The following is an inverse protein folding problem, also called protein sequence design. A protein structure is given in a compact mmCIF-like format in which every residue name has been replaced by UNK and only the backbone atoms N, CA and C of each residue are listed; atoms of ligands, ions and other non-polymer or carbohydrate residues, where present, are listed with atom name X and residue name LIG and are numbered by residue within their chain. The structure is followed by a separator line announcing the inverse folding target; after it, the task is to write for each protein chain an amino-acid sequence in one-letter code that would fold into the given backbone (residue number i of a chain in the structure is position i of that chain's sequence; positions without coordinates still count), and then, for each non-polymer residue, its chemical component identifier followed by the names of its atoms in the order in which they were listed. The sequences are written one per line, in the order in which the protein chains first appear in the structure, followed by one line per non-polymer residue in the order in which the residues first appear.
data_IF_114325349042
#
_entry.id   IF_114325349042
#
_cell.length_a   1.000
_cell.length_b   1.000
_cell.length_c   1.000
_cell.angle_alpha   90.00
_cell.angle_beta   90.00
_cell.angle_gamma   90.00
#
_symmetry.space_group_name_H-M   'P 1'
#
loop_
_entity.id
_entity.type
_entity.pdbx_description
1 polymer ?
#
# COMPACT_ATOMS: atom_id res chain seq x y z
N UNK A 1 -28.56 -5.34 16.60
CA UNK A 1 -28.16 -5.37 15.24
C UNK A 1 -26.61 -4.76 15.71
N UNK A 2 -26.27 -6.27 15.07
CA UNK A 2 -24.47 -6.59 15.14
C UNK A 2 -24.01 -6.16 13.77
N UNK A 3 -22.90 -5.25 14.46
CA UNK A 3 -22.20 -4.49 13.41
C UNK A 3 -21.30 -5.56 12.40
N UNK A 4 -21.65 -5.40 11.39
CA UNK A 4 -21.08 -6.70 10.65
C UNK A 4 -19.29 -6.27 10.29
N UNK A 5 -19.26 -6.82 11.00
CA UNK A 5 -17.62 -6.88 10.73
C UNK A 5 -17.10 -6.95 9.75
N UNK A 6 -17.09 -5.73 8.91
CA UNK A 6 -16.72 -6.04 7.50
C UNK A 6 -15.61 -6.79 6.69
N UNK A 7 -15.90 -7.52 6.76
CA UNK A 7 -14.14 -9.00 6.07
C UNK A 7 -13.10 -8.12 5.89
N UNK A 8 -12.31 -7.83 6.63
CA UNK A 8 -10.29 -7.12 5.68
C UNK A 8 -10.30 -8.32 4.76
N UNK A 9 -10.07 -7.08 3.79
CA UNK A 9 -8.86 -7.71 2.46
C UNK A 9 -7.99 -8.31 2.91
N UNK A 10 -7.14 -9.38 2.59
CA UNK A 10 -5.84 -10.07 3.10
C UNK A 10 -5.04 -9.15 2.23
N UNK A 11 -3.83 -8.55 2.91
CA UNK A 11 -3.04 -7.94 2.03
C UNK A 11 -1.87 -9.13 1.75
N UNK A 12 -1.57 -8.96 0.69
CA UNK A 12 -0.29 -10.10 0.03
C UNK A 12 0.44 -9.34 -0.18
N UNK A 13 1.66 -10.30 -0.11
CA UNK A 13 3.15 -9.68 -0.55
C UNK A 13 3.60 -10.35 -1.72
N UNK A 14 3.80 -9.61 -3.30
CA UNK A 14 4.38 -10.23 -4.24
C UNK A 14 5.57 -10.55 -3.30
N UNK A 15 5.66 -11.87 -4.13
CA UNK A 15 7.25 -12.90 -3.88
C UNK A 15 7.59 -12.64 -6.11
N UNK A 16 8.99 -12.29 -5.58
CA UNK A 16 9.98 -12.83 -7.08
C UNK A 16 9.98 -14.44 -7.04
N UNK A 17 10.30 -14.77 -8.29
CA UNK A 17 11.05 -16.08 -8.07
C UNK A 17 12.11 -16.02 -7.37
N UNK A 18 13.19 -15.36 -6.95
CA UNK A 18 14.09 -15.43 -5.96
C UNK A 18 13.86 -15.32 -4.30
N UNK A 19 12.16 -15.35 -4.01
CA UNK A 19 12.10 -15.48 -2.95
C UNK A 19 12.00 -13.87 -2.47
N UNK A 20 12.31 -12.98 -2.96
CA UNK A 20 12.69 -10.98 -3.02
C UNK A 20 11.22 -10.95 -2.86
N UNK A 21 10.75 -10.35 -1.74
CA UNK A 21 9.64 -9.00 -1.52
C UNK A 21 9.42 -7.71 -2.21
N UNK A 22 9.16 -6.85 -3.01
CA UNK A 22 9.74 -5.60 -3.38
C UNK A 22 9.05 -4.53 -1.96
N UNK A 23 7.64 -5.02 -1.86
CA UNK A 23 7.07 -4.22 -0.96
C UNK A 23 8.32 -4.06 0.66
N UNK A 24 7.71 -5.32 0.75
CA UNK A 24 8.70 -6.12 2.28
C UNK A 24 9.88 -4.72 2.19
N UNK A 25 10.86 -5.46 1.65
CA UNK A 25 12.15 -4.45 1.17
C UNK A 25 11.81 -2.76 0.93
N UNK A 26 11.04 -2.30 0.67
CA UNK A 26 10.87 -1.10 0.48
C UNK A 26 10.47 -0.45 1.76
N UNK A 27 9.98 -1.09 2.24
CA UNK A 27 9.27 -1.14 4.18
C UNK A 27 10.59 -1.00 4.54
N UNK A 28 11.28 -1.99 4.84
CA UNK A 28 12.89 -2.65 5.79
C UNK A 28 13.74 -0.96 5.44
N UNK A 29 13.77 -0.89 4.44
CA UNK A 29 15.03 0.55 3.76
C UNK A 29 13.72 1.92 4.22
N UNK A 30 12.48 2.17 4.50
CA UNK A 30 11.81 3.43 4.62
C UNK A 30 12.37 4.07 6.05
N UNK A 31 12.00 5.28 6.06
CA UNK A 31 12.60 6.41 7.39
C UNK A 31 11.40 5.51 7.79
N UNK A 32 11.69 5.45 9.44
CA UNK A 32 11.16 4.87 10.93
C UNK A 32 9.42 5.78 10.58
N UNK A 33 9.08 7.15 10.76
CA UNK A 33 8.08 7.36 10.30
C UNK A 33 7.48 7.22 9.38
N UNK A 34 7.79 7.45 8.24
CA UNK A 34 6.74 7.00 6.56
C UNK A 34 6.63 5.33 6.81
N UNK A 35 7.76 4.95 7.37
CA UNK A 35 7.24 3.13 7.03
C UNK A 35 6.16 2.93 8.29
N UNK A 36 6.06 4.10 9.51
CA UNK A 36 4.92 3.61 10.73
C UNK A 36 3.70 3.88 9.90
N UNK A 37 3.65 5.40 9.37
CA UNK A 37 2.61 5.88 8.24
C UNK A 37 1.96 4.58 7.42
N UNK A 38 2.81 4.14 6.31
CA UNK A 38 2.70 3.35 5.33
C UNK A 38 1.80 2.12 6.18
N UNK A 39 2.35 1.39 7.42
CA UNK A 39 1.75 0.17 7.95
C UNK A 39 0.62 0.47 8.02
N UNK A 40 0.12 1.68 8.89
CA UNK A 40 -1.15 2.34 9.61
C UNK A 40 -1.94 2.39 8.65
N UNK A 41 -1.92 2.88 7.31
CA UNK A 41 -2.79 3.06 6.48
C UNK A 41 -3.15 1.89 5.53
N UNK A 42 -2.29 0.74 5.20
CA UNK A 42 -2.08 -0.44 4.56
C UNK A 42 -3.07 -1.13 5.74
N UNK A 43 -3.18 -1.21 6.95
CA UNK A 43 -3.96 -1.86 7.61
C UNK A 43 -5.63 -1.30 7.76
N UNK A 44 -5.47 0.04 8.10
CA UNK A 44 -6.77 0.98 8.45
C UNK A 44 -7.44 1.42 7.20
N UNK A 45 -6.92 1.63 6.12
CA UNK A 45 -7.57 1.79 4.85
C UNK A 45 -7.67 0.82 3.33
N UNK A 46 -6.67 0.74 3.43
CA UNK A 46 -6.13 -0.52 1.93
C UNK A 46 -6.77 -1.96 2.71
N UNK A 47 -6.51 -2.79 3.35
CA UNK A 47 -7.18 -3.66 4.05
C UNK A 47 -8.51 -3.48 4.48
N UNK A 48 -9.90 -2.76 4.55
CA UNK A 48 -10.83 -2.20 5.09
C UNK A 48 -11.44 -2.26 3.46
N UNK A 49 -10.89 -1.50 2.52
CA UNK A 49 -11.81 -0.75 1.64
C UNK A 49 -11.62 -2.00 0.21
N UNK A 50 -10.21 -2.45 0.00
CA UNK A 50 -9.55 -3.12 -1.04
C UNK A 50 -9.57 -2.44 -2.51
N UNK A 51 -10.36 -2.97 -3.51
CA UNK A 51 -10.04 -1.47 -4.47
C UNK A 51 -11.04 -0.57 -4.28
N UNK A 52 -12.39 -0.25 -3.44
CA UNK A 52 -12.97 0.68 -3.58
C UNK A 52 -12.40 1.59 -2.69
N UNK A 53 -10.97 1.75 -2.46
CA UNK A 53 -10.17 2.82 -2.06
C UNK A 53 -9.82 3.82 -3.04
N UNK A 54 -9.60 2.99 -4.31
CA UNK A 54 -10.27 3.90 -5.61
C UNK A 54 -10.86 4.99 -6.11
N UNK A 55 -12.15 4.67 -4.95
CA UNK A 55 -12.98 6.23 -5.06
C UNK A 55 -13.15 7.45 -3.97
N UNK A 56 -11.66 7.26 -3.27
CA UNK A 56 -11.24 8.28 -2.53
C UNK A 56 -9.90 8.85 -2.60
N UNK A 57 -9.25 9.63 -1.96
CA UNK A 57 -8.35 10.28 -2.41
C UNK A 57 -6.79 9.43 -1.97
N UNK A 58 -7.30 8.08 -1.22
CA UNK A 58 -5.91 7.12 -0.93
C UNK A 58 -5.85 6.39 -2.50
N UNK A 59 -6.78 6.12 -3.58
CA UNK A 59 -6.37 5.03 -4.62
C UNK A 59 -6.70 5.90 -6.01
N UNK A 60 -6.63 5.26 -7.22
CA UNK A 60 -6.49 5.10 -8.48
C UNK A 60 -5.88 4.41 -9.44
N UNK A 61 -7.00 3.85 -10.45
CA UNK A 61 -7.20 2.93 -11.48
C UNK A 61 -5.65 3.37 -12.38
N UNK A 62 -5.04 2.88 -12.34
CA UNK A 62 -4.09 2.41 -13.45
C UNK A 62 -4.39 1.60 -14.57
N UNK A 63 -5.37 1.01 -14.69
CA UNK A 63 -6.10 0.47 -16.26
C UNK A 63 -5.03 -1.35 -15.88
N UNK A 64 -5.71 -2.12 -16.80
CA UNK A 64 -5.33 -3.38 -16.77
C UNK A 64 -5.17 -3.97 -15.04
N UNK A 65 -6.02 -4.04 -14.16
CA UNK A 65 -6.29 -4.81 -12.94
C UNK A 65 -5.43 -3.75 -12.14
N UNK A 66 -4.78 -3.17 -12.21
CA UNK A 66 -3.37 -2.30 -11.52
C UNK A 66 -4.31 -0.64 -11.07
N UNK A 67 -3.88 -0.74 -10.02
CA UNK A 67 -4.08 0.07 -8.88
C UNK A 67 -3.27 0.97 -8.07
N UNK A 68 -2.88 2.15 -7.84
CA UNK A 68 -2.17 3.26 -7.02
C UNK A 68 -2.74 3.56 -5.68
N UNK A 69 -2.03 2.94 -4.85
CA UNK A 69 -2.76 3.67 -3.13
C UNK A 69 -1.66 4.87 -2.88
N UNK A 70 -2.17 5.75 -2.31
CA UNK A 70 -1.88 7.31 -1.98
C UNK A 70 -1.88 7.63 -1.12
N UNK A 71 -0.33 7.55 -0.27
CA UNK A 71 -0.58 7.72 1.44
C UNK A 71 0.25 9.15 1.09
N UNK A 72 -0.62 10.15 1.99
CA UNK A 72 -0.17 11.94 2.32
C UNK A 72 -0.07 12.23 3.62
N UNK A 73 -0.63 11.06 4.61
CA UNK A 73 -0.87 11.42 5.90
C UNK A 73 -0.26 10.67 6.79
N UNK A 74 -0.17 11.39 7.66
CA UNK A 74 1.41 10.89 8.83
C UNK A 74 1.10 9.88 9.37
N UNK A 75 1.15 9.03 10.32
CA UNK A 75 0.49 8.08 11.30
C UNK A 75 -0.15 8.75 12.27
N UNK A 76 0.14 10.01 13.26
CA UNK A 76 -1.23 10.90 13.65
C UNK A 76 -2.23 11.37 13.17
N UNK A 77 -2.21 11.61 12.04
CA UNK A 77 -3.19 12.08 11.25
C UNK A 77 -3.86 10.63 10.48
N UNK A 78 -3.48 9.26 10.53
CA UNK A 78 -4.38 7.97 10.25
C UNK A 78 -5.14 7.67 11.56
N UNK A 79 -4.15 8.02 12.36
CA UNK A 79 -4.90 7.20 13.72
C UNK A 79 -5.82 8.16 14.31
N UNK A 80 -5.68 9.77 14.28
CA UNK A 80 -7.01 10.48 14.39
C UNK A 80 -8.31 9.94 13.33
N UNK A 81 -8.12 9.31 12.44
CA UNK A 81 -9.04 9.45 11.24
C UNK A 81 -9.64 8.01 11.53
N UNK A 82 -8.79 6.82 12.25
CA UNK A 82 -9.51 5.56 12.78
C UNK A 82 -8.91 4.97 14.19
N UNK A 83 -9.74 6.00 15.13
CA UNK A 83 -9.21 5.90 16.93
C UNK A 83 -9.59 4.40 17.17
N UNK A 84 -10.85 3.72 16.53
CA UNK A 84 -10.81 2.27 16.53
C UNK A 84 -9.82 1.12 16.02
N UNK A 85 -9.40 1.39 15.17
CA UNK A 85 -8.59 0.64 14.57
C UNK A 85 -7.10 0.00 15.07
N UNK A 86 -6.67 -0.97 14.66
CA UNK A 86 -5.69 -1.72 15.12
C UNK A 86 -4.43 -1.10 15.44
N UNK A 87 -4.98 -0.63 16.79
CA UNK A 87 -3.22 0.74 16.64
C UNK A 87 -2.34 -0.16 17.42
N UNK A 88 -0.93 -0.30 16.36
CA UNK A 88 0.29 -0.54 15.95
C UNK A 88 1.49 0.80 16.51
N UNK A 89 1.51 1.00 18.03
CA UNK A 89 1.97 2.17 18.95
C UNK A 89 3.50 1.61 17.61
N UNK A 90 4.01 2.73 17.20
CA UNK A 90 5.33 2.98 16.63
C UNK A 90 6.15 2.95 17.36
N UNK A 91 7.66 2.12 17.60
CA UNK A 91 8.67 2.36 18.54
C UNK A 91 9.38 3.69 19.09
N UNK A 92 9.04 4.67 17.52
CA UNK A 92 9.23 6.17 17.86
C UNK A 92 8.44 7.33 17.06
N UNK A 93 7.81 7.97 18.04
CA UNK A 93 7.29 9.67 17.32
C UNK A 93 7.87 10.31 17.47
N UNK A 94 8.95 10.69 15.96
CA UNK A 94 9.22 11.50 15.79
C UNK A 94 8.59 12.94 14.87
N UNK A 95 8.65 13.65 15.29
CA UNK A 95 7.96 14.49 14.22
C UNK A 95 8.50 14.17 12.75
N UNK A 96 8.10 13.85 12.04
CA UNK A 96 8.46 12.95 10.57
C UNK A 96 8.22 13.95 9.73
N UNK A 97 9.22 13.98 8.56
CA UNK A 97 9.13 15.07 7.21
C UNK A 97 7.60 14.72 6.81
N UNK A 98 7.04 15.31 5.85
CA UNK A 98 6.22 14.73 4.75
C UNK A 98 6.30 13.42 4.18
N UNK A 99 5.04 12.90 4.21
CA UNK A 99 4.67 11.64 4.23
C UNK A 99 4.41 11.94 2.48
N UNK A 100 5.07 11.41 1.41
CA UNK A 100 4.37 11.28 0.22
C UNK A 100 4.98 9.81 -0.49
N UNK A 101 3.86 8.92 -0.29
CA UNK A 101 4.46 7.36 -0.77
C UNK A 101 3.12 6.87 -1.44
N UNK A 102 3.74 5.68 -2.33
CA UNK A 102 2.87 5.29 -3.50
C UNK A 102 2.92 3.92 -3.21
N UNK A 103 2.04 2.79 -3.04
CA UNK A 103 2.08 1.38 -2.99
C UNK A 103 1.35 1.12 -4.59
N UNK A 104 1.71 -0.01 -5.19
CA UNK A 104 1.25 -0.56 -6.53
C UNK A 104 -0.03 -1.61 -5.58
N UNK A 105 -0.64 -1.94 -6.30
CA UNK A 105 -2.15 -2.94 -6.42
C UNK A 105 -2.86 -3.25 -6.88
N UNK A 106 -3.28 -4.80 -6.56
CA UNK A 106 -3.97 -5.51 -7.65
C UNK A 106 -4.98 -6.10 -6.54
N UNK A 107 -6.38 -6.01 -6.55
CA UNK A 107 -7.61 -6.67 -5.77
C UNK A 107 -8.02 -7.83 -7.00
N UNK A 108 -7.85 -9.23 -6.10
CA UNK A 108 -8.30 -10.38 -6.91
C UNK A 108 -8.85 -11.68 -5.75
N UNK A 109 -9.27 -12.56 -6.43
CA UNK A 109 -9.83 -13.55 -5.57
C UNK A 109 -11.19 -12.86 -4.70
N UNK A 110 -11.41 -13.63 -3.39
CA UNK A 110 -12.04 -13.28 -2.76
C UNK A 110 -11.34 -12.41 -1.46
N UNK A 111 -11.56 -11.44 -1.46
CA UNK A 111 -10.72 -10.28 -0.43
C UNK A 111 -9.34 -10.58 -0.65
N UNK A 112 -8.62 -10.45 -1.50
CA UNK A 112 -7.55 -10.35 -1.53
C UNK A 112 -6.58 -8.90 -2.20
N UNK A 113 -5.75 -8.22 -1.83
CA UNK A 113 -4.60 -7.31 -2.10
C UNK A 113 -3.51 -7.82 -2.59
N UNK A 114 -3.09 -8.14 -3.56
CA UNK A 114 -1.69 -8.19 -3.96
C UNK A 114 -0.96 -7.02 -3.61
N UNK A 115 0.22 -6.95 -3.18
CA UNK A 115 1.10 -5.86 -2.86
C UNK A 115 2.67 -5.85 -4.06
N UNK A 116 2.10 -5.06 -5.27
CA UNK A 116 3.43 -5.28 -6.18
C UNK A 116 4.80 -4.51 -6.19
N UNK A 117 5.02 -3.72 -4.71
CA UNK A 117 5.97 -2.87 -4.21
C UNK A 117 5.71 -1.40 -4.34
N UNK A 118 6.53 -0.39 -3.94
CA UNK A 118 6.13 1.22 -3.34
C UNK A 118 7.18 1.70 -3.22
N UNK A 119 7.04 3.10 -3.52
CA UNK A 119 8.56 3.72 -3.79
C UNK A 119 7.84 5.12 -3.09
N UNK A 120 8.99 6.35 -2.38
CA UNK A 120 9.11 7.39 -1.89
C UNK A 120 9.18 8.31 -2.89
N UNK A 121 7.68 9.08 -3.35
CA UNK A 121 7.49 9.78 -4.34
C UNK A 121 8.10 11.56 -4.21
N UNK A 122 8.25 11.70 -2.61
CA UNK A 122 8.67 12.76 -2.45
C UNK A 122 9.91 12.89 -2.20
N UNK A 123 11.09 11.69 -1.94
CA UNK A 123 12.14 12.02 -2.50
C UNK A 123 12.66 12.02 -3.77
N UNK A 124 11.65 11.31 -4.52
CA UNK A 124 11.79 11.07 -6.07
C UNK A 124 10.82 11.06 -6.90
N UNK A 125 10.35 12.54 -7.18
CA UNK A 125 9.67 13.33 -7.03
C UNK A 125 9.17 13.34 -8.98
N UNK A 126 10.29 12.56 -10.10
CA UNK A 126 9.97 12.80 -11.34
C UNK A 126 9.07 12.26 -11.97
N UNK A 127 7.89 12.75 -12.88
CA UNK A 127 7.15 12.02 -13.66
C UNK A 127 7.67 10.45 -14.16
N UNK A 128 8.88 10.44 -15.05
CA UNK A 128 10.30 9.22 -15.48
C UNK A 128 9.84 8.21 -14.56
N UNK A 129 10.13 8.57 -12.99
CA UNK A 129 10.25 7.36 -12.29
C UNK A 129 8.87 7.09 -11.70
N UNK A 130 8.03 7.53 -11.43
CA UNK A 130 6.39 7.49 -11.48
C UNK A 130 6.28 6.01 -12.64
N UNK A 131 6.55 6.33 -13.89
CA UNK A 131 6.25 5.49 -14.72
C UNK A 131 7.30 4.33 -14.83
N UNK A 132 8.48 4.72 -14.22
CA UNK A 132 9.23 3.01 -14.17
C UNK A 132 8.70 2.56 -13.30
N UNK A 133 8.19 3.17 -12.07
CA UNK A 133 7.62 2.06 -10.86
C UNK A 133 6.21 1.50 -11.14
N UNK A 134 5.64 2.48 -12.34
CA UNK A 134 4.12 1.64 -12.49
C UNK A 134 4.77 0.57 -13.83
N UNK A 135 5.81 0.68 -14.33
CA UNK A 135 5.64 -0.31 -15.25
C UNK A 135 6.48 -1.87 -14.78
N UNK A 136 7.32 -1.78 -13.48
CA UNK A 136 7.93 -3.11 -12.81
C UNK A 136 6.61 -3.44 -12.09
N UNK A 137 5.49 -2.42 -11.45
CA UNK A 137 4.24 -2.86 -11.15
C UNK A 137 3.20 -3.89 -11.79
N UNK A 138 3.23 -3.19 -13.14
CA UNK A 138 2.91 -4.07 -14.83
C UNK A 138 3.58 -5.18 -14.89
N UNK A 139 4.83 -5.75 -14.58
CA UNK A 139 5.63 -6.72 -14.88
C UNK A 139 5.44 -7.51 -14.08
N UNK A 140 5.70 -7.56 -12.71
CA UNK A 140 4.88 -8.30 -11.67
C UNK A 140 3.49 -8.52 -11.53
N UNK A 141 2.57 -7.87 -11.97
CA UNK A 141 1.22 -8.59 -12.21
C UNK A 141 1.32 -9.80 -13.24
N UNK A 142 2.07 -9.29 -14.71
CA UNK A 142 1.74 -10.43 -15.25
C UNK A 142 2.48 -11.73 -15.11
N UNK A 143 3.42 -11.66 -13.81
CA UNK A 143 4.35 -12.58 -13.56
C UNK A 143 3.22 -13.47 -12.49
N UNK A 144 2.69 -12.65 -11.78
CA UNK A 144 1.84 -13.47 -10.52
C UNK A 144 0.67 -13.73 -11.79
N UNK A 145 -0.17 -13.08 -12.74
CA UNK A 145 -1.19 -13.95 -13.31
C UNK A 145 -0.72 -14.62 -13.96
N UNK A 146 0.70 -15.50 -14.54
CA UNK A 146 1.13 -16.25 -15.24
C UNK A 146 1.36 -17.55 -14.24
N UNK A 147 1.46 -17.25 -13.00
CA UNK A 147 1.03 -18.52 -12.07
C UNK A 147 0.64 -18.78 -11.67
N UNK A 148 -0.89 -18.67 -11.85
CA UNK A 148 -2.03 -18.30 -11.28
C UNK A 148 -3.14 -18.91 -12.40
N UNK A 149 -2.68 -18.57 -13.36
CA UNK A 149 -3.46 -19.11 -14.61
C UNK A 149 -2.88 -20.39 -14.63
#
# INVERSE_FOLDING_TARGET
MGAEMTARYTLVFYAEASGREPLADFLRNLEPHKRASLVAALSEILAHQGVDVCATEYGKHLGKGLAEFRLRHSYDEIIKRFPDGEVVRPPVRRRGGSVLLRVFFHAYGDKRVLLLGGYDKGRRSSKRKQEAEIARARKRLREFQSRTT
#
